data_IF_470571503965
#
_entry.id   IF_470571503965
#
_cell.length_a   1.000
_cell.length_b   1.000
_cell.length_c   1.000
_cell.angle_alpha   90.00
_cell.angle_beta   90.00
_cell.angle_gamma   90.00
#
_symmetry.space_group_name_H-M   'P 1'
#
loop_
_entity.id
_entity.type
_entity.pdbx_description
1 polymer ?
#
# COMPACT_ATOMS: atom_id res chain seq x y z
N UNK A 1 -65.23 11.28 -9.91
CA UNK A 1 -64.12 11.89 -9.39
C UNK A 1 -63.31 10.93 -9.39
N UNK A 2 -62.47 10.57 -9.67
CA UNK A 2 -60.95 9.38 -9.98
C UNK A 2 -59.80 10.15 -8.79
N UNK A 3 -59.28 9.76 -8.46
CA UNK A 3 -58.45 10.11 -7.71
C UNK A 3 -57.03 9.76 -7.83
N UNK A 4 -55.87 10.58 -8.40
CA UNK A 4 -54.56 10.37 -9.22
C UNK A 4 -53.93 9.48 -8.20
N UNK A 5 -53.25 8.55 -8.85
CA UNK A 5 -52.77 7.49 -8.08
C UNK A 5 -50.96 7.90 -8.17
N UNK A 6 -50.55 8.04 -6.75
CA UNK A 6 -49.55 8.32 -6.55
C UNK A 6 -47.82 7.87 -7.05
N UNK A 7 -47.45 7.86 -7.91
CA UNK A 7 -45.99 7.53 -8.51
C UNK A 7 -45.35 7.17 -6.90
N UNK A 8 -44.99 5.95 -6.56
CA UNK A 8 -43.87 5.87 -5.55
C UNK A 8 -42.67 5.88 -6.80
N UNK A 9 -41.50 6.72 -6.21
CA UNK A 9 -40.08 7.25 -7.14
C UNK A 9 -39.70 6.03 -7.08
N UNK A 10 -38.72 5.05 -7.65
CA UNK A 10 -38.05 4.34 -7.44
C UNK A 10 -36.99 4.39 -6.61
N UNK A 11 -36.56 3.58 -5.42
CA UNK A 11 -35.36 3.30 -4.72
C UNK A 11 -34.55 3.32 -5.16
N UNK A 12 -33.63 3.90 -4.69
CA UNK A 12 -31.76 3.60 -5.18
C UNK A 12 -31.08 2.60 -5.10
N UNK A 13 -31.26 1.64 -6.09
CA UNK A 13 -30.73 0.65 -6.07
C UNK A 13 -29.18 0.23 -5.83
N UNK A 14 -28.93 -0.44 -4.66
CA UNK A 14 -27.58 -0.82 -4.36
C UNK A 14 -26.27 -0.18 -4.01
N UNK A 15 -25.98 0.69 -3.74
CA UNK A 15 -24.57 1.41 -3.68
C UNK A 15 -23.60 0.93 -2.29
N UNK A 16 -24.81 1.20 -1.22
CA UNK A 16 -24.08 0.89 0.12
C UNK A 16 -24.17 -0.63 1.00
N UNK A 17 -24.52 -1.40 0.73
CA UNK A 17 -24.82 -3.09 0.86
C UNK A 17 -23.40 -3.85 -0.24
N UNK A 18 -23.06 -2.96 -1.30
CA UNK A 18 -22.03 -3.64 -1.84
C UNK A 18 -20.71 -3.66 -1.55
N UNK A 19 -20.56 -2.96 -1.20
CA UNK A 19 -19.06 -1.95 -0.91
C UNK A 19 -18.30 -2.12 0.52
N UNK A 20 -19.93 -2.22 1.67
CA UNK A 20 -19.33 -3.13 2.81
C UNK A 20 -19.13 -4.68 2.86
N UNK A 21 -20.09 -5.37 1.68
CA UNK A 21 -19.80 -6.81 1.67
C UNK A 21 -17.93 -6.56 0.79
N UNK A 22 -17.86 -6.22 -0.11
CA UNK A 22 -16.62 -6.00 -0.56
C UNK A 22 -15.74 -5.16 0.18
N UNK A 23 -15.71 -4.99 1.39
CA UNK A 23 -15.03 -4.43 2.67
C UNK A 23 -14.47 -5.69 3.53
N UNK A 24 -16.03 -6.33 3.49
CA UNK A 24 -15.93 -7.66 4.80
C UNK A 24 -14.64 -8.61 4.39
N UNK A 25 -15.20 -8.99 2.82
CA UNK A 25 -13.87 -9.92 1.83
C UNK A 25 -12.66 -9.59 1.83
N UNK A 26 -12.40 -8.24 2.10
CA UNK A 26 -10.98 -7.96 1.91
C UNK A 26 -10.61 -8.35 3.28
N UNK A 27 -11.25 -8.06 4.73
CA UNK A 27 -11.11 -7.96 5.87
C UNK A 27 -10.83 -9.31 6.37
N UNK A 28 -11.51 -10.20 5.93
CA UNK A 28 -11.44 -11.48 5.83
C UNK A 28 -10.45 -12.63 5.01
N UNK A 29 -10.11 -12.31 3.59
CA UNK A 29 -9.45 -12.64 2.83
C UNK A 29 -8.11 -12.20 3.65
N UNK A 30 -7.86 -10.91 4.11
CA UNK A 30 -6.40 -10.29 4.55
C UNK A 30 -5.98 -11.23 6.20
N UNK A 31 -7.37 -11.55 6.70
CA UNK A 31 -6.78 -12.80 8.05
C UNK A 31 -6.52 -14.18 7.24
N UNK A 32 -6.79 -14.48 6.18
CA UNK A 32 -6.68 -16.04 6.13
C UNK A 32 -4.93 -15.67 5.51
N UNK A 33 -5.06 -14.69 4.57
CA UNK A 33 -3.40 -14.24 3.89
C UNK A 33 -2.42 -14.35 5.23
N UNK A 34 -2.72 -13.44 6.23
CA UNK A 34 -1.86 -13.42 7.35
C UNK A 34 -1.45 -14.57 7.82
N UNK A 35 -2.71 -15.89 8.23
CA UNK A 35 -2.56 -16.79 8.75
C UNK A 35 -2.20 -17.94 8.29
N UNK A 36 -2.07 -18.18 6.74
CA UNK A 36 -1.85 -19.23 6.22
C UNK A 36 -1.15 -19.09 5.00
N UNK A 37 -0.43 -17.97 4.91
CA UNK A 37 -0.11 -17.40 3.63
C UNK A 37 -0.22 -17.25 2.44
N UNK A 38 0.61 -16.39 1.53
CA UNK A 38 -0.31 -16.14 -0.28
C UNK A 38 -0.94 -17.55 -1.06
N UNK A 39 0.17 -18.49 -0.73
CA UNK A 39 -0.09 -19.85 -1.89
C UNK A 39 -1.08 -20.66 -1.07
N UNK A 40 -1.34 -20.99 -0.06
CA UNK A 40 -2.06 -21.54 0.72
C UNK A 40 -3.93 -21.43 0.76
N UNK A 41 -4.48 -20.02 0.33
CA UNK A 41 -5.48 -19.22 0.58
C UNK A 41 -6.31 -19.91 -0.67
N UNK A 42 -7.27 -19.99 -0.70
CA UNK A 42 -8.17 -20.61 -2.12
C UNK A 42 -9.43 -19.64 -1.94
N UNK A 43 -10.14 -19.14 -3.19
CA UNK A 43 -10.87 -18.90 -3.42
C UNK A 43 -12.17 -18.72 -2.33
N UNK A 44 -12.45 -20.24 -2.70
CA UNK A 44 -13.47 -21.35 -1.76
C UNK A 44 -13.56 -20.68 -0.27
N UNK A 45 -12.31 -21.03 0.21
CA UNK A 45 -12.46 -19.95 1.41
C UNK A 45 -12.12 -18.86 1.73
N UNK A 46 -11.97 -18.09 0.91
CA UNK A 46 -12.16 -16.62 0.90
C UNK A 46 -14.01 -16.52 1.10
N UNK A 47 -14.35 -17.02 -0.32
CA UNK A 47 -15.95 -16.96 -0.16
C UNK A 47 -16.78 -17.44 1.09
N UNK A 48 -16.43 -18.27 1.67
CA UNK A 48 -17.21 -19.57 2.80
C UNK A 48 -17.01 -18.63 4.10
N UNK A 49 -15.84 -18.16 4.37
CA UNK A 49 -15.08 -17.58 5.67
C UNK A 49 -15.74 -15.81 5.72
N UNK A 50 -16.30 -15.55 4.67
CA UNK A 50 -17.02 -14.13 4.04
C UNK A 50 -18.31 -14.44 4.27
N UNK A 51 -18.79 -15.22 4.02
CA UNK A 51 -20.50 -15.68 4.40
C UNK A 51 -21.06 -15.13 2.63
N UNK A 52 -20.38 -15.26 1.49
CA UNK A 52 -20.61 -14.44 0.22
C UNK A 52 -20.56 -15.94 -0.77
N UNK A 53 -21.18 -15.90 -2.18
CA UNK A 53 -20.70 -17.17 -3.08
C UNK A 53 -19.44 -16.76 -3.96
N UNK A 54 -18.89 -17.56 -4.27
CA UNK A 54 -17.90 -17.58 -5.02
C UNK A 54 -18.11 -16.30 -6.29
N UNK A 55 -19.31 -16.52 -7.23
CA UNK A 55 -19.85 -15.62 -7.64
C UNK A 55 -19.66 -14.41 -7.57
N UNK A 56 -19.59 -13.93 -6.02
CA UNK A 56 -20.07 -12.64 -5.44
C UNK A 56 -18.59 -12.48 -5.62
N UNK A 57 -17.54 -12.91 -5.42
CA UNK A 57 -16.04 -12.77 -5.53
C UNK A 57 -15.19 -12.48 -6.64
N UNK A 58 -15.97 -13.34 -8.00
CA UNK A 58 -15.68 -12.82 -9.36
C UNK A 58 -16.04 -11.60 -9.71
N UNK A 59 -17.43 -11.02 -9.39
CA UNK A 59 -17.64 -10.14 -10.03
C UNK A 59 -16.62 -8.57 -10.08
N UNK A 60 -16.02 -8.65 -8.80
CA UNK A 60 -15.03 -7.68 -8.13
C UNK A 60 -13.32 -7.55 -8.30
N UNK A 61 -13.42 -9.54 -8.22
CA UNK A 61 -12.12 -9.70 -8.95
C UNK A 61 -11.81 -10.63 -9.33
N UNK A 62 -10.94 -10.72 -10.58
CA UNK A 62 -10.68 -11.88 -12.11
C UNK A 62 -10.03 -13.27 -11.13
N UNK A 63 -9.40 -13.18 -10.24
CA UNK A 63 -8.65 -14.44 -9.60
C UNK A 63 -8.65 -13.87 -7.77
N UNK A 64 -8.21 -15.18 -7.41
CA UNK A 64 -8.15 -14.72 -5.74
C UNK A 64 -6.52 -14.18 -5.29
N UNK A 65 -5.80 -14.00 -6.30
CA UNK A 65 -4.24 -13.92 -6.25
C UNK A 65 -4.63 -11.97 -6.19
N UNK A 66 -5.64 -11.53 -7.08
CA UNK A 66 -5.87 -9.96 -6.45
C UNK A 66 -7.23 -9.49 -5.47
N UNK A 67 -7.38 -10.52 -4.77
CA UNK A 67 -8.52 -10.60 -3.84
C UNK A 67 -7.41 -10.14 -2.91
N UNK A 68 -6.33 -11.22 -2.77
CA UNK A 68 -5.30 -11.24 -1.52
C UNK A 68 -4.31 -10.02 -1.96
N UNK A 69 -4.00 -10.05 -2.88
CA UNK A 69 -3.40 -8.37 -3.37
C UNK A 69 -4.10 -7.12 -2.75
N UNK A 70 -5.25 -7.23 -2.98
CA UNK A 70 -6.13 -5.78 -2.43
C UNK A 70 -6.05 -5.83 -1.27
N UNK A 71 -6.49 -6.71 -0.64
CA UNK A 71 -6.65 -6.99 0.84
C UNK A 71 -5.55 -6.76 1.72
N UNK A 72 -4.52 -7.14 1.39
CA UNK A 72 -3.30 -6.84 1.90
C UNK A 72 -2.85 -5.55 1.78
N UNK A 73 -2.78 -4.74 0.73
CA UNK A 73 -2.66 -3.50 0.35
C UNK A 73 -3.52 -2.14 0.91
N UNK A 74 -5.10 -2.73 0.86
CA UNK A 74 -6.48 -1.99 1.63
C UNK A 74 -5.63 -2.04 3.17
N UNK A 75 -5.41 -3.02 3.73
CA UNK A 75 -5.47 -3.31 4.94
C UNK A 75 -4.03 -2.24 5.48
N UNK A 76 -3.13 -2.24 4.67
CA UNK A 76 -1.73 -1.09 4.75
C UNK A 76 -1.61 0.02 4.66
N UNK A 77 -2.61 0.59 3.80
CA UNK A 77 -2.67 2.04 3.62
C UNK A 77 -2.78 3.00 4.50
N UNK A 78 -3.26 2.61 5.74
CA UNK A 78 -3.36 3.82 6.75
C UNK A 78 -2.02 3.71 7.48
N UNK A 79 -0.96 2.83 7.66
CA UNK A 79 0.48 2.47 8.24
C UNK A 79 1.48 3.32 6.75
N UNK A 80 1.15 3.57 5.63
CA UNK A 80 1.87 3.87 4.72
C UNK A 80 1.83 5.28 4.54
N UNK A 81 0.37 6.23 5.05
CA UNK A 81 0.51 7.26 4.50
C UNK A 81 1.29 8.12 4.54
N UNK A 82 1.90 9.22 3.91
CA UNK A 82 2.78 10.20 4.07
C UNK A 82 1.74 11.08 4.49
N UNK A 83 2.84 11.73 5.03
CA UNK A 83 2.36 13.14 6.53
C UNK A 83 2.02 14.16 5.89
N UNK A 84 1.69 14.74 5.63
CA UNK A 84 0.84 16.35 4.67
C UNK A 84 1.26 17.80 5.42
N UNK A 85 2.01 17.42 6.89
CA UNK A 85 2.64 18.61 7.14
C UNK A 85 3.69 18.67 7.87
N UNK A 86 4.88 19.89 7.89
CA UNK A 86 5.76 19.70 8.03
C UNK A 86 6.49 20.46 6.71
N UNK A 87 7.92 20.94 6.48
CA UNK A 87 8.80 20.95 5.65
C UNK A 87 8.72 19.84 4.71
N UNK A 88 9.46 19.93 3.28
CA UNK A 88 9.25 18.55 2.76
C UNK A 88 10.38 17.66 3.42
N UNK A 89 11.61 18.62 3.42
CA UNK A 89 12.61 17.01 4.31
C UNK A 89 11.73 16.77 5.77
N UNK A 90 11.04 17.86 6.73
CA UNK A 90 10.44 16.46 7.42
C UNK A 90 9.60 15.26 7.08
N UNK A 91 8.49 15.72 6.14
CA UNK A 91 7.59 15.10 5.21
C UNK A 91 8.61 13.75 5.51
N UNK A 92 9.11 13.84 4.51
CA UNK A 92 10.07 12.74 3.69
C UNK A 92 11.21 11.87 4.86
N UNK A 93 11.32 12.77 5.77
CA UNK A 93 11.71 11.82 7.01
C UNK A 93 10.98 11.17 8.11
N UNK A 94 9.78 11.46 8.36
CA UNK A 94 8.61 10.92 8.65
C UNK A 94 8.60 9.69 8.30
N UNK A 95 8.32 9.64 6.64
CA UNK A 95 7.84 8.66 5.93
C UNK A 95 9.02 7.64 5.90
N UNK A 96 10.08 7.76 6.04
CA UNK A 96 11.31 6.96 6.04
C UNK A 96 11.36 6.35 6.86
N UNK A 97 11.53 7.13 8.63
CA UNK A 97 11.12 6.66 9.74
C UNK A 97 9.71 5.59 9.77
N UNK A 98 8.58 6.02 9.50
CA UNK A 98 7.24 4.92 9.45
C UNK A 98 7.23 3.70 8.52
N UNK A 99 8.23 4.31 7.03
CA UNK A 99 8.40 2.62 6.36
C UNK A 99 9.31 1.83 7.10
N UNK A 100 10.33 2.24 7.60
CA UNK A 100 10.90 0.94 8.50
C UNK A 100 10.66 0.60 9.80
N UNK A 101 9.70 0.54 10.22
CA UNK A 101 8.51 0.45 11.85
C UNK A 101 7.39 -0.82 10.45
N UNK A 102 6.91 -0.19 9.46
CA UNK A 102 6.21 -1.02 9.14
C UNK A 102 6.86 -2.24 8.52
N UNK A 103 8.02 -2.58 7.81
CA UNK A 103 8.58 -3.38 7.23
C UNK A 103 9.16 -4.10 8.62
N UNK A 104 9.07 -3.76 9.55
CA UNK A 104 9.46 -4.67 10.54
C UNK A 104 8.24 -5.33 11.33
N UNK A 105 7.08 -4.56 10.84
CA UNK A 105 5.94 -5.04 11.59
C UNK A 105 5.41 -6.70 11.19
N UNK A 106 4.30 -7.01 12.03
CA UNK A 106 3.77 -8.56 11.39
C UNK A 106 3.48 -7.90 9.77
N UNK A 107 2.80 -7.08 9.47
CA UNK A 107 2.47 -5.95 8.14
C UNK A 107 3.10 -5.97 7.09
N UNK A 108 4.50 -6.04 7.66
CA UNK A 108 5.91 -6.06 6.50
C UNK A 108 6.16 -7.64 6.02
N UNK A 109 6.04 -8.76 7.22
CA UNK A 109 5.73 -9.97 6.73
C UNK A 109 4.62 -10.37 6.03
N UNK A 110 3.35 -9.62 6.03
CA UNK A 110 2.42 -10.62 5.19
C UNK A 110 2.65 -9.88 4.03
N UNK A 111 3.15 -8.48 3.70
CA UNK A 111 3.92 -8.06 2.65
C UNK A 111 4.82 -9.01 2.12
N UNK A 112 5.31 -9.14 2.28
CA UNK A 112 6.48 -10.33 1.81
C UNK A 112 6.20 -11.30 1.38
N UNK A 113 5.41 -11.98 2.23
CA UNK A 113 4.58 -13.37 1.24
C UNK A 113 4.03 -12.91 0.28
N UNK A 114 3.43 -11.93 0.25
CA UNK A 114 2.66 -11.41 -0.93
C UNK A 114 3.21 -11.32 -2.11
N UNK A 115 4.70 -10.32 -1.82
CA UNK A 115 5.20 -9.90 -2.79
C UNK A 115 6.15 -11.23 -3.50
N UNK A 116 6.25 -12.26 -2.66
CA UNK A 116 7.31 -13.68 -3.08
C UNK A 116 6.42 -14.56 -3.80
N UNK A 117 4.87 -14.32 -3.40
CA UNK A 117 3.73 -14.89 -4.44
C UNK A 117 3.46 -14.42 -5.78
N UNK A 118 3.67 -13.18 -5.87
CA UNK A 118 3.38 -12.67 -6.79
C UNK A 118 4.70 -12.32 -8.47
N UNK A 119 5.70 -13.07 -7.52
CA UNK A 119 6.91 -12.98 -7.82
C UNK A 119 7.57 -13.06 -9.98
N UNK A 120 7.00 -14.65 -9.63
CA UNK A 120 6.74 -15.26 -11.28
C UNK A 120 5.48 -14.92 -12.16
N UNK A 121 4.47 -13.83 -11.39
CA UNK A 121 3.25 -13.42 -12.08
C UNK A 121 3.55 -11.67 -12.95
N UNK A 122 4.20 -12.05 -14.05
CA UNK A 122 3.95 -10.30 -14.54
C UNK A 122 2.76 -9.72 -14.44
N UNK A 123 1.56 -10.07 -14.64
CA UNK A 123 0.63 -9.32 -14.26
C UNK A 123 0.10 -9.01 -13.22
N UNK A 124 0.73 -9.77 -11.86
CA UNK A 124 0.28 -8.99 -10.67
C UNK A 124 1.61 -8.54 -10.33
N UNK A 125 2.74 -8.27 -10.74
CA UNK A 125 3.74 -7.46 -10.74
C UNK A 125 3.34 -5.74 -11.43
N UNK A 126 3.35 -5.92 -12.43
CA UNK A 126 2.51 -4.94 -13.18
C UNK A 126 1.09 -4.36 -12.39
N UNK A 127 0.84 -4.96 -11.36
CA UNK A 127 -0.65 -4.68 -10.73
C UNK A 127 0.09 -3.77 -9.42
N UNK A 128 1.43 -4.45 -8.66
CA UNK A 128 1.67 -3.98 -7.62
C UNK A 128 2.52 -2.78 -7.83
N UNK A 129 3.30 -2.47 -9.17
CA UNK A 129 4.17 -1.65 -9.74
C UNK A 129 2.94 -0.21 -9.72
N UNK A 130 1.96 -0.26 -10.56
CA UNK A 130 0.68 0.84 -10.73
C UNK A 130 0.18 0.86 -9.79
N UNK A 131 -0.76 0.21 -9.01
CA UNK A 131 -1.48 0.55 -7.78
C UNK A 131 -0.76 1.00 -6.10
N UNK A 132 0.58 0.51 -6.06
CA UNK A 132 1.13 0.68 -5.34
C UNK A 132 2.34 1.22 -4.90
N UNK A 133 3.40 1.15 -6.19
CA UNK A 133 4.91 1.59 -5.84
C UNK A 133 4.61 2.56 -6.57
N UNK A 134 4.01 3.12 -7.87
CA UNK A 134 4.26 4.19 -8.71
C UNK A 134 3.24 5.21 -8.16
N UNK A 135 2.51 5.69 -7.43
CA UNK A 135 1.48 6.51 -6.40
C UNK A 135 2.51 6.70 -5.50
N UNK A 136 3.53 6.37 -4.59
CA UNK A 136 3.99 6.22 -3.48
C UNK A 136 5.14 7.37 -3.78
N UNK A 137 5.42 6.82 -5.46
CA UNK A 137 7.21 7.40 -5.99
C UNK A 137 6.10 8.47 -6.32
N UNK A 138 5.16 8.93 -7.04
CA UNK A 138 4.60 10.34 -7.11
C UNK A 138 4.98 11.16 -6.58
N UNK A 139 4.30 10.76 -5.06
CA UNK A 139 4.38 11.76 -4.05
C UNK A 139 5.40 11.98 -3.05
N UNK A 140 5.96 11.04 -3.23
CA UNK A 140 7.55 11.25 -2.75
C UNK A 140 8.49 12.25 -3.40
N UNK A 141 8.61 12.05 -4.95
CA UNK A 141 8.83 12.90 -5.96
C UNK A 141 8.11 14.36 -5.93
N UNK A 142 7.08 14.59 -5.73
CA UNK A 142 6.33 15.97 -5.70
C UNK A 142 6.93 16.70 -4.33
N UNK A 143 6.81 15.93 -3.03
CA UNK A 143 7.95 16.25 -2.09
C UNK A 143 9.35 16.75 -2.14
N UNK A 144 9.95 15.97 -2.86
CA UNK A 144 11.52 16.22 -3.14
C UNK A 144 11.61 17.53 -4.24
N UNK A 145 10.99 17.36 -5.18
CA UNK A 145 10.67 18.48 -6.07
C UNK A 145 9.97 19.97 -5.16
N UNK A 146 9.10 20.13 -4.70
CA UNK A 146 9.12 21.13 -3.69
C UNK A 146 10.11 21.70 -2.52
N UNK A 147 10.89 20.66 -2.36
CA UNK A 147 12.10 20.84 -0.98
C UNK A 147 13.43 21.50 -2.21
N UNK A 148 13.38 21.02 -3.40
CA UNK A 148 14.30 21.54 -4.34
C UNK A 148 13.99 22.96 -4.68
N UNK A 149 12.65 23.12 -4.94
CA UNK A 149 12.04 24.82 -5.18
C UNK A 149 12.31 25.76 -3.95
N UNK A 150 12.47 25.22 -2.72
CA UNK A 150 12.44 25.91 -1.50
C UNK A 150 14.23 26.24 -0.55
N UNK A 151 14.69 25.69 -1.89
CA UNK A 151 16.27 25.12 -1.99
C UNK A 151 16.68 24.48 -0.10
N UNK A 152 16.25 23.69 0.11
CA UNK A 152 16.27 22.58 1.17
C UNK A 152 17.34 21.60 0.07
N UNK A 153 17.36 21.22 -0.98
CA UNK A 153 17.52 20.26 -1.67
C UNK A 153 18.56 21.38 -2.89
N UNK A 154 19.21 20.60 -3.34
CA UNK A 154 20.47 20.76 -4.69
C UNK A 154 19.74 20.81 -5.60
N UNK A 155 19.66 22.05 -6.78
CA UNK A 155 18.97 21.98 -7.67
C UNK A 155 19.15 21.10 -8.60
N UNK A 156 20.14 19.93 -8.72
CA UNK A 156 20.83 19.23 -9.17
C UNK A 156 20.60 17.59 -8.91
N UNK A 157 19.33 17.77 -7.61
CA UNK A 157 18.92 16.46 -6.84
C UNK A 157 18.01 15.84 -7.67
N UNK A 158 18.29 14.65 -8.38
CA UNK A 158 17.52 13.55 -9.30
C UNK A 158 16.51 12.88 -7.88
N UNK A 159 15.41 13.16 -8.05
CA UNK A 159 14.13 12.63 -7.11
C UNK A 159 13.88 10.98 -7.06
N UNK A 160 14.45 10.80 -8.14
CA UNK A 160 13.95 8.82 -8.23
C UNK A 160 15.18 8.61 -7.65
N UNK A 161 16.65 9.11 -8.30
CA UNK A 161 17.66 8.37 -7.40
C UNK A 161 18.01 8.82 -5.80
N UNK A 162 17.27 10.03 -5.55
CA UNK A 162 16.80 10.18 -3.69
C UNK A 162 16.14 8.91 -3.58
N UNK A 163 14.60 8.63 -3.96
CA UNK A 163 13.97 7.97 -3.47
C UNK A 163 14.44 6.39 -3.60
N UNK A 164 15.16 6.13 -4.12
CA UNK A 164 15.99 4.58 -4.50
C UNK A 164 16.97 4.53 -3.49
N UNK A 165 17.67 5.96 -3.12
CA UNK A 165 18.87 5.36 -2.09
C UNK A 165 18.47 5.53 -0.65
N UNK A 166 17.31 6.24 0.01
CA UNK A 166 16.43 6.29 1.32
C UNK A 166 15.42 4.53 1.03
N UNK A 167 15.20 4.37 -0.03
CA UNK A 167 14.31 3.14 0.08
C UNK A 167 15.06 2.03 0.15
N UNK A 168 16.20 2.09 -0.89
CA UNK A 168 16.95 0.83 -1.02
C UNK A 168 17.69 -0.05 0.22
N UNK A 169 18.17 0.67 0.85
CA UNK A 169 19.11 0.06 2.41
C UNK A 169 17.39 -0.50 3.29
N UNK A 170 16.16 0.06 2.99
CA UNK A 170 15.41 -0.49 4.19
C UNK A 170 14.69 -1.79 3.53
N UNK A 171 14.48 -1.77 2.18
CA UNK A 171 14.43 -3.04 1.41
C UNK A 171 15.31 -4.01 1.36
N UNK A 172 16.34 -3.85 1.39
CA UNK A 172 17.71 -4.61 1.44
C UNK A 172 17.92 -5.49 3.02
N UNK A 173 18.05 -4.75 3.47
CA UNK A 173 17.72 -5.07 5.68
C UNK A 173 16.88 -6.00 5.91
N UNK A 174 15.34 -5.66 5.04
CA UNK A 174 14.10 -6.20 5.34
C UNK A 174 14.72 -7.98 4.69
N UNK A 175 14.77 -7.49 3.31
CA UNK A 175 14.83 -8.74 2.45
C UNK A 175 16.09 -9.53 2.88
N UNK A 176 16.75 -9.09 3.23
CA UNK A 176 18.02 -10.48 4.11
C UNK A 176 18.00 -10.72 5.09
N UNK A 177 17.23 -9.64 6.16
CA UNK A 177 17.46 -10.05 8.07
C UNK A 177 18.64 -10.03 8.53
N UNK A 178 19.57 -9.61 7.49
CA UNK A 178 21.08 -10.05 8.78
C UNK A 178 21.25 -8.80 9.61
N UNK A 179 20.36 -7.84 9.81
CA UNK A 179 20.64 -6.95 10.94
C UNK A 179 19.03 -6.25 11.15
N UNK A 180 19.13 -5.63 12.48
CA UNK A 180 17.41 -5.41 12.98
C UNK A 180 17.09 -4.23 12.31
N UNK A 181 15.92 -4.18 11.48
CA UNK A 181 15.97 -2.76 10.85
C UNK A 181 15.21 -1.94 11.96
N UNK A 182 15.57 -1.00 12.21
CA UNK A 182 14.91 -0.31 13.38
C UNK A 182 15.10 1.23 13.07
N UNK A 183 14.41 2.39 13.65
CA UNK A 183 14.26 3.77 13.78
C UNK A 183 15.71 4.02 13.51
N UNK A 184 17.03 4.17 14.32
CA UNK A 184 17.83 4.46 14.63
C UNK A 184 19.08 3.83 12.86
N UNK A 185 18.41 2.71 12.47
CA UNK A 185 18.72 2.95 11.29
C UNK A 185 18.63 3.50 9.92
N UNK A 186 16.90 3.80 10.42
CA UNK A 186 16.63 4.53 9.25
C UNK A 186 16.80 6.06 9.37
N UNK A 187 16.90 6.61 10.88
CA UNK A 187 17.22 7.40 10.63
C UNK A 187 18.77 7.81 10.72
N UNK A 188 19.84 6.81 10.45
CA UNK A 188 21.04 7.12 9.68
C UNK A 188 21.07 7.41 8.26
N UNK A 189 20.23 6.18 7.57
CA UNK A 189 20.26 6.54 6.45
C UNK A 189 19.78 7.83 6.20
N UNK A 190 18.38 8.20 6.49
CA UNK A 190 18.05 9.77 5.92
C UNK A 190 19.07 10.48 6.24
N UNK A 191 19.76 10.41 7.35
CA UNK A 191 20.84 12.14 7.67
C UNK A 191 21.91 11.93 6.88
N UNK A 192 22.46 10.75 6.14
CA UNK A 192 23.41 10.45 5.42
C UNK A 192 23.19 10.51 4.08
N UNK A 193 21.99 10.00 3.47
CA UNK A 193 21.85 10.09 2.32
C UNK A 193 21.77 11.91 2.18
N UNK A 194 20.64 12.48 2.90
CA UNK A 194 20.27 13.90 2.85
C UNK A 194 21.17 15.00 2.44
N UNK A 195 22.35 14.79 3.43
CA UNK A 195 23.59 15.26 3.52
C UNK A 195 24.72 15.44 2.38
N UNK A 196 24.25 14.39 1.33
CA UNK A 196 24.06 14.50 0.18
C UNK A 196 23.76 15.57 -0.73
N UNK A 197 22.58 15.48 -0.32
CA UNK A 197 21.81 16.40 -1.45
C UNK A 197 21.09 17.29 -0.63
N UNK A 198 21.51 17.92 -0.02
CA UNK A 198 21.48 19.34 1.29
C UNK A 198 22.18 20.48 0.16
N UNK A 199 21.21 21.01 0.09
CA UNK A 199 21.85 22.41 -0.29
C UNK A 199 22.90 23.58 0.73
N UNK A 200 23.99 24.07 0.53
CA UNK A 200 24.69 24.43 1.37
C UNK A 200 24.07 26.12 1.77
#
# INVERSE_FOLDING_TARGET
MKEPKTKIAPRPRGRPRSEHARQEILETAYKLLRDKGFNAVGSHEIAQAAGVSSATLYRWWKSKEEILFDACFEHMRPSLAIPETGSGLTRLRRYILRASEFLASEEGTVMARVLTGIHDDQRLRRMFLERYVNQRRQIQRAIIEDSIALGELKPTTDPELLIDMLSGPLFFRWLQGHAPLDKAFAKSIFDKVISAFQAK
#
